data_IF_659761488601
#
_entry.id   IF_659761488601
#
_cell.length_a   1.000
_cell.length_b   1.000
_cell.length_c   1.000
_cell.angle_alpha   90.00
_cell.angle_beta   90.00
_cell.angle_gamma   90.00
#
_symmetry.space_group_name_H-M   'P 1'
#
loop_
_entity.id
_entity.type
_entity.pdbx_description
1 polymer ?
#
# COMPACT_ATOMS: atom_id res chain seq x y z
N UNK A 1 -11.08 21.43 2.03
CA UNK A 1 -10.82 20.18 3.00
C UNK A 1 -12.04 18.65 2.57
N UNK A 2 -11.61 18.59 1.76
CA UNK A 2 -12.40 16.86 1.90
C UNK A 2 -11.71 15.63 3.14
N UNK A 3 -13.05 15.47 3.69
CA UNK A 3 -12.33 14.52 4.78
C UNK A 3 -13.07 13.40 4.05
N UNK A 4 -12.23 12.49 3.28
CA UNK A 4 -12.66 11.00 3.47
C UNK A 4 -12.87 10.49 4.69
N UNK A 5 -14.36 10.29 4.89
CA UNK A 5 -15.04 9.65 6.22
C UNK A 5 -14.68 8.16 5.56
N UNK A 6 -13.49 7.35 5.60
CA UNK A 6 -13.84 5.97 5.59
C UNK A 6 -14.25 5.56 6.77
N UNK A 7 -15.46 4.90 6.37
CA UNK A 7 -16.42 4.65 7.14
C UNK A 7 -16.34 3.07 7.27
N UNK A 8 -15.71 2.60 8.86
CA UNK A 8 -15.63 1.05 8.57
C UNK A 8 -17.34 0.44 8.90
N UNK A 9 -17.49 -0.42 8.02
CA UNK A 9 -18.67 -0.73 7.62
C UNK A 9 -18.76 -2.56 7.94
N UNK A 10 -19.23 -3.33 8.11
CA UNK A 10 -18.96 -5.33 8.32
C UNK A 10 -19.85 -6.08 7.26
N UNK A 11 -19.01 -6.71 6.56
CA UNK A 11 -19.62 -7.90 6.29
C UNK A 11 -18.63 -8.79 5.95
N UNK A 12 -19.79 -9.80 5.60
CA UNK A 12 -19.26 -11.34 5.22
C UNK A 12 -18.02 -11.72 4.72
N UNK A 13 -17.54 -12.95 4.98
CA UNK A 13 -16.31 -13.60 4.06
C UNK A 13 -16.90 -14.68 2.84
N UNK A 14 -16.09 -14.60 1.99
CA UNK A 14 -15.38 -15.48 1.32
C UNK A 14 -14.26 -15.47 1.14
N UNK A 15 -13.65 -16.95 1.02
CA UNK A 15 -12.53 -17.86 1.35
C UNK A 15 -11.12 -16.86 0.49
N UNK A 16 -10.31 -16.73 0.81
CA UNK A 16 -9.22 -16.01 0.38
C UNK A 16 -8.31 -17.37 0.04
N UNK A 17 -7.96 -17.39 -1.08
CA UNK A 17 -6.72 -18.84 -1.28
C UNK A 17 -5.21 -17.70 -1.85
N UNK A 18 -4.32 -18.45 -0.47
CA UNK A 18 -3.16 -17.69 -0.19
C UNK A 18 -1.87 -18.40 -0.66
N UNK A 19 -1.31 -17.86 -1.90
CA UNK A 19 -0.08 -18.17 -2.47
C UNK A 19 0.55 -16.93 -3.17
N UNK A 20 1.63 -16.61 -2.04
CA UNK A 20 2.14 -15.31 -2.53
C UNK A 20 3.47 -16.19 -2.93
N UNK A 21 3.76 -16.35 -4.20
CA UNK A 21 4.75 -16.49 -4.99
C UNK A 21 5.17 -14.94 -4.93
N UNK A 22 6.64 -14.41 -4.79
CA UNK A 22 7.42 -13.75 -5.49
C UNK A 22 7.55 -13.84 -7.01
N UNK A 23 6.69 -13.82 -8.05
CA UNK A 23 6.92 -13.59 -9.25
C UNK A 23 8.07 -12.88 -10.03
N UNK A 24 8.86 -12.94 -10.12
CA UNK A 24 9.88 -11.85 -11.10
C UNK A 24 9.29 -12.00 -12.11
N UNK A 25 8.19 -11.11 -12.03
CA UNK A 25 7.45 -10.76 -13.79
C UNK A 25 8.41 -10.44 -14.57
N UNK A 26 8.88 -11.02 -15.84
CA UNK A 26 9.37 -10.22 -16.83
C UNK A 26 8.93 -8.56 -17.37
N UNK A 27 9.23 -7.93 -17.45
CA UNK A 27 8.99 -6.40 -17.42
C UNK A 27 8.10 -6.48 -18.58
N UNK A 28 7.81 -7.35 -20.07
CA UNK A 28 7.06 -7.51 -20.48
C UNK A 28 5.89 -8.04 -20.27
N UNK A 29 5.32 -8.70 -18.96
CA UNK A 29 4.58 -9.20 -18.64
C UNK A 29 3.90 -8.10 -17.54
N UNK A 30 4.60 -7.16 -16.94
CA UNK A 30 4.16 -6.32 -16.39
C UNK A 30 3.78 -4.85 -17.49
N UNK A 31 4.12 -4.93 -18.65
CA UNK A 31 3.23 -4.26 -20.06
C UNK A 31 2.13 -4.71 -20.26
N UNK A 32 1.83 -5.72 -20.58
CA UNK A 32 0.80 -6.44 -21.03
C UNK A 32 -0.03 -6.62 -19.86
N UNK A 33 0.36 -6.49 -18.69
CA UNK A 33 -1.21 -6.55 -17.38
C UNK A 33 -1.26 -5.10 -17.29
N UNK A 34 -0.26 -4.13 -17.78
CA UNK A 34 -0.96 -2.82 -17.36
C UNK A 34 -2.35 -2.08 -18.55
N UNK A 35 -1.74 -2.77 -19.75
CA UNK A 35 -1.93 -2.48 -21.00
C UNK A 35 -3.55 -3.02 -20.90
N UNK A 36 -3.98 -4.54 -20.60
CA UNK A 36 -5.25 -5.12 -20.26
C UNK A 36 -5.66 -4.27 -19.13
N UNK A 37 -5.40 -3.83 -18.17
CA UNK A 37 -6.27 -3.20 -17.11
C UNK A 37 -6.37 -1.87 -17.67
N UNK A 38 -5.49 -1.05 -18.83
CA UNK A 38 -5.66 0.13 -19.00
C UNK A 38 -7.25 -0.21 -20.32
N UNK A 39 -7.46 -1.19 -20.70
CA UNK A 39 -8.34 -1.09 -22.00
C UNK A 39 -9.78 -1.68 -21.59
N UNK A 40 -9.58 -1.99 -19.82
CA UNK A 40 -10.59 -2.25 -19.42
C UNK A 40 -11.10 -0.99 -18.60
N UNK A 41 -10.37 -0.05 -18.33
CA UNK A 41 -10.64 1.46 -18.11
C UNK A 41 -11.72 2.56 -18.93
N UNK A 42 -11.26 1.94 -20.12
CA UNK A 42 -12.05 2.47 -21.07
C UNK A 42 -13.05 1.88 -21.86
N UNK A 43 -13.57 0.66 -20.89
CA UNK A 43 -14.39 0.14 -21.85
C UNK A 43 -15.92 0.54 -20.43
N UNK A 44 -17.13 1.14 -21.25
CA UNK A 44 -17.88 1.43 -20.11
C UNK A 44 -19.03 0.60 -19.56
N UNK A 45 -19.03 -1.24 -20.11
CA UNK A 45 -19.12 -1.76 -19.16
C UNK A 45 -18.24 -2.62 -18.00
N UNK A 46 -17.18 -2.32 -18.19
CA UNK A 46 -15.97 -2.91 -16.77
C UNK A 46 -16.56 -1.88 -15.71
N UNK A 47 -16.00 -2.52 -14.34
CA UNK A 47 -16.00 -1.58 -13.20
C UNK A 47 -14.66 -0.73 -12.99
N UNK A 48 -13.68 -0.97 -13.99
CA UNK A 48 -12.77 0.05 -14.05
C UNK A 48 -13.01 1.15 -14.38
N UNK A 49 -14.11 1.46 -15.28
CA UNK A 49 -14.43 2.79 -16.43
C UNK A 49 -15.12 3.80 -15.27
N UNK A 50 -14.87 4.93 -15.34
CA UNK A 50 -15.41 6.12 -14.84
C UNK A 50 -14.58 6.04 -12.90
N UNK A 51 -13.70 5.66 -13.02
CA UNK A 51 -13.22 5.67 -11.91
C UNK A 51 -12.52 6.93 -11.11
N UNK A 52 -12.49 7.56 -10.19
CA UNK A 52 -12.86 9.11 -9.70
C UNK A 52 -11.28 8.86 -10.03
N UNK A 53 -10.58 10.50 -10.24
CA UNK A 53 -9.40 10.71 -10.87
C UNK A 53 -9.24 11.98 -9.67
N UNK A 54 -7.60 11.66 -9.38
CA UNK A 54 -7.13 12.34 -8.39
C UNK A 54 -5.76 12.88 -8.85
N UNK A 55 -5.43 14.09 -8.55
CA UNK A 55 -4.87 14.68 -9.24
C UNK A 55 -2.67 14.69 -8.22
N UNK A 56 -2.10 14.16 -8.97
CA UNK A 56 -0.75 14.04 -8.27
C UNK A 56 0.12 15.22 -9.00
N UNK A 57 1.30 15.24 -7.82
CA UNK A 57 2.42 16.57 -8.23
C UNK A 57 3.44 16.57 -9.47
N UNK A 58 3.30 15.25 -10.14
CA UNK A 58 3.45 14.76 -11.11
C UNK A 58 2.96 14.77 -12.36
N UNK A 59 3.25 16.18 -13.74
CA UNK A 59 2.69 16.05 -14.22
C UNK A 59 2.28 15.17 -15.54
N UNK A 60 1.02 15.47 -15.53
CA UNK A 60 0.49 14.83 -16.72
C UNK A 60 0.33 13.33 -16.20
N UNK A 61 0.68 13.13 -14.48
CA UNK A 61 0.17 12.14 -14.13
C UNK A 61 -0.93 11.58 -13.06
N UNK A 62 -2.06 10.87 -13.37
CA UNK A 62 -3.41 10.90 -12.07
C UNK A 62 -3.59 9.85 -12.01
N UNK A 63 -4.00 9.79 -10.57
CA UNK A 63 -4.26 8.95 -9.87
C UNK A 63 -5.70 8.19 -9.94
N UNK A 64 -6.07 7.10 -10.09
CA UNK A 64 -7.51 6.63 -9.83
C UNK A 64 -7.90 5.41 -9.18
N UNK A 65 -8.75 5.32 -8.05
CA UNK A 65 -8.93 4.54 -7.32
C UNK A 65 -10.33 3.57 -6.97
N UNK A 66 -10.34 2.75 -6.52
CA UNK A 66 -11.43 1.74 -5.76
C UNK A 66 -11.14 1.03 -4.71
N UNK A 67 -12.04 0.50 -3.81
CA UNK A 67 -12.01 -0.24 -2.84
C UNK A 67 -12.78 -1.82 -3.14
N UNK A 68 -12.30 -2.61 -2.85
CA UNK A 68 -12.73 -4.08 -3.43
C UNK A 68 -12.26 -4.68 -2.04
N UNK A 69 -13.73 -5.60 -1.04
CA UNK A 69 -12.69 -6.47 -0.27
C UNK A 69 -12.09 -6.01 0.90
N UNK A 70 -11.91 -4.67 1.31
CA UNK A 70 -11.18 -3.92 1.99
C UNK A 70 -9.97 -3.49 1.51
N UNK A 71 -9.47 -4.15 0.22
CA UNK A 71 -8.19 -3.36 -0.30
C UNK A 71 -8.18 -2.28 -1.08
N UNK A 72 -7.17 -1.52 -1.17
CA UNK A 72 -7.64 -0.51 -2.28
C UNK A 72 -6.66 -0.29 -3.29
N UNK A 73 -7.21 -0.39 -4.34
CA UNK A 73 -6.40 -0.37 -6.07
C UNK A 73 -6.06 1.50 -6.15
N UNK A 74 -5.19 0.67 -5.92
CA UNK A 74 -4.77 2.67 -6.89
C UNK A 74 -4.19 2.76 -8.14
N UNK A 75 -4.22 3.10 -9.38
CA UNK A 75 -3.86 3.30 -10.62
C UNK A 75 -3.02 4.48 -10.63
N UNK A 76 -2.14 4.41 -11.38
CA UNK A 76 -1.34 5.57 -11.64
C UNK A 76 -1.61 5.71 -13.48
N UNK A 77 -2.27 6.71 -14.03
CA UNK A 77 -2.54 7.12 -15.61
C UNK A 77 -1.66 8.12 -15.96
N UNK A 78 -0.69 7.86 -16.86
CA UNK A 78 -0.36 8.71 -17.78
C UNK A 78 -1.60 9.34 -18.90
N UNK A 79 -2.02 10.88 -19.03
CA UNK A 79 -2.99 11.26 -19.35
C UNK A 79 -2.99 11.28 -20.71
N UNK A 80 -1.20 11.99 -20.73
CA UNK A 80 -0.54 12.21 -22.26
C UNK A 80 -0.21 11.69 -22.93
N UNK A 81 0.19 10.19 -22.50
CA UNK A 81 0.29 9.42 -23.26
C UNK A 81 -1.04 8.06 -23.76
N UNK A 82 -1.81 8.77 -22.65
CA UNK A 82 -3.37 7.44 -22.75
C UNK A 82 -2.57 6.14 -22.45
N UNK A 83 -1.79 5.81 -21.41
CA UNK A 83 -1.79 4.57 -20.94
C UNK A 83 -1.72 4.25 -19.39
N UNK A 84 -1.69 3.40 -18.84
CA UNK A 84 -1.46 2.97 -17.38
C UNK A 84 0.15 2.68 -17.26
N UNK A 85 0.56 3.38 -16.11
CA UNK A 85 1.92 3.95 -15.71
C UNK A 85 2.29 3.08 -14.87
N UNK A 86 1.55 2.40 -14.34
CA UNK A 86 1.77 1.38 -12.81
C UNK A 86 0.46 1.47 -11.65
N UNK A 87 0.63 0.60 -10.99
CA UNK A 87 -0.71 0.71 -9.81
C UNK A 87 -0.14 0.30 -8.49
N UNK A 88 -0.44 0.59 -7.54
CA UNK A 88 -0.51 -0.28 -6.28
C UNK A 88 -1.90 -0.64 -5.59
N UNK A 89 -1.63 -1.78 -4.76
CA UNK A 89 -2.71 -2.15 -4.08
C UNK A 89 -2.22 -2.08 -2.75
N UNK A 90 -3.10 -1.87 -1.99
CA UNK A 90 -2.93 -1.46 -0.71
C UNK A 90 -3.59 -3.00 -0.23
N UNK A 91 -2.68 -4.28 -0.02
CA UNK A 91 -3.50 -5.47 0.35
C UNK A 91 -4.05 -5.67 1.86
N UNK A 92 -4.84 -6.07 2.06
CA UNK A 92 -5.00 -6.99 3.39
C UNK A 92 -3.65 -7.68 3.86
N UNK A 93 -3.18 -7.81 5.21
CA UNK A 93 -2.46 -8.68 5.33
C UNK A 93 -2.83 -9.89 6.53
N UNK A 94 -2.80 -10.81 5.46
CA UNK A 94 -3.79 -11.92 6.18
C UNK A 94 -2.36 -12.71 7.06
N UNK A 95 -1.11 -12.39 7.53
CA UNK A 95 -0.78 -12.74 8.63
C UNK A 95 -0.53 -11.89 9.73
N UNK A 96 -1.55 -10.63 9.42
CA UNK A 96 -2.37 -10.31 10.95
C UNK A 96 -3.31 -11.00 11.78
N UNK A 97 -3.68 -10.39 13.10
CA UNK A 97 -5.07 -10.85 13.11
C UNK A 97 -6.20 -9.95 12.84
N UNK A 98 -7.30 -10.44 13.50
CA UNK A 98 -8.71 -9.86 13.56
C UNK A 98 -8.64 -8.91 14.40
N UNK A 99 -7.92 -8.25 14.89
CA UNK A 99 -7.87 -7.37 15.71
C UNK A 99 -7.43 -5.89 14.83
N UNK A 100 -6.12 -6.37 14.56
CA UNK A 100 -5.05 -5.62 13.04
C UNK A 100 -5.36 -5.46 11.82
N UNK A 101 -5.89 -6.32 11.21
CA UNK A 101 -6.32 -6.54 10.10
C UNK A 101 -7.32 -4.75 9.43
N UNK A 102 -8.11 -4.59 10.08
CA UNK A 102 -9.17 -3.34 9.54
C UNK A 102 -7.89 -1.97 9.77
N UNK A 103 -6.87 -2.09 10.21
CA UNK A 103 -6.27 -0.62 10.56
C UNK A 103 -4.71 -0.87 9.80
N UNK A 104 -4.39 -1.97 8.98
CA UNK A 104 -3.05 -2.21 8.57
C UNK A 104 -3.38 -2.84 7.03
N UNK A 105 -2.16 -2.20 6.19
CA UNK A 105 -2.02 -2.76 4.45
C UNK A 105 -0.54 -2.64 4.26
N UNK A 106 -0.60 -3.99 3.17
CA UNK A 106 0.62 -3.66 2.39
C UNK A 106 0.36 -3.70 1.61
N UNK A 107 1.19 -1.78 1.07
CA UNK A 107 1.91 -1.73 -0.50
C UNK A 107 2.45 -2.96 -0.99
N UNK A 108 1.62 -2.93 -2.43
CA UNK A 108 2.17 -3.90 -3.41
C UNK A 108 2.03 -2.95 -4.54
N UNK A 109 2.97 -2.77 -5.13
CA UNK A 109 3.21 -1.86 -6.42
C UNK A 109 3.93 -2.82 -7.40
N UNK A 110 3.52 -2.52 -8.63
CA UNK A 110 3.83 -2.46 -10.30
C UNK A 110 3.82 -1.14 -10.92
N UNK A 111 5.01 -0.93 -11.50
CA UNK A 111 5.45 0.11 -12.54
C UNK A 111 5.91 -0.27 -13.70
N UNK A 112 5.65 0.24 -14.76
CA UNK A 112 5.86 -0.23 -16.30
C UNK A 112 7.78 0.92 -16.02
N UNK A 113 8.68 0.02 -17.00
CA UNK A 113 10.05 0.45 -16.59
C UNK A 113 10.20 1.86 -17.09
N UNK A 114 9.54 2.45 -17.73
CA UNK A 114 9.74 3.85 -18.29
C UNK A 114 9.42 4.66 -17.23
N UNK A 115 8.70 4.03 -16.38
CA UNK A 115 8.07 5.03 -15.05
C UNK A 115 9.07 4.64 -14.14
N UNK A 116 10.00 3.86 -14.03
CA UNK A 116 10.43 3.31 -12.61
C UNK A 116 11.41 4.89 -12.11
N UNK A 117 11.45 5.45 -10.75
CA UNK A 117 12.05 5.94 -10.35
C UNK A 117 11.68 7.50 -10.52
N UNK A 118 10.33 7.83 -10.99
CA UNK A 118 10.20 8.81 -11.10
C UNK A 118 8.70 9.21 -9.65
N UNK A 119 8.91 8.26 -8.87
CA UNK A 119 8.26 8.85 -7.42
C UNK A 119 6.97 8.09 -7.52
N UNK A 120 6.24 7.43 -8.13
CA UNK A 120 5.25 7.39 -8.61
C UNK A 120 4.31 6.42 -6.85
N UNK A 121 5.77 5.51 -6.78
CA UNK A 121 5.19 4.64 -5.55
C UNK A 121 5.04 5.95 -4.19
N UNK A 122 5.87 6.85 -4.27
CA UNK A 122 5.85 8.09 -2.98
C UNK A 122 4.81 8.89 -2.86
N UNK A 123 3.84 9.48 -4.64
CA UNK A 123 2.81 9.52 -4.72
C UNK A 123 1.66 8.85 -4.41
N UNK A 124 1.64 7.58 -4.67
CA UNK A 124 0.54 6.59 -4.14
C UNK A 124 0.82 6.41 -2.72
N UNK A 125 2.05 6.12 -1.87
CA UNK A 125 1.75 6.20 -0.54
C UNK A 125 1.33 7.10 0.19
N UNK A 126 1.50 8.38 -0.25
CA UNK A 126 1.11 9.83 0.16
C UNK A 126 -0.07 9.57 -0.20
N UNK A 127 -0.57 9.54 -0.93
CA UNK A 127 -2.42 9.40 -1.24
C UNK A 127 -2.83 8.83 0.15
N UNK A 128 -2.31 7.45 -0.09
CA UNK A 128 -2.88 6.75 1.03
C UNK A 128 -2.60 7.01 2.45
N UNK A 129 -1.50 7.71 2.95
CA UNK A 129 -1.15 8.63 4.14
C UNK A 129 -1.85 9.19 4.59
N UNK A 130 -2.26 10.42 3.63
CA UNK A 130 -2.72 11.35 3.56
C UNK A 130 -4.62 11.42 4.14
N UNK A 131 -4.64 10.54 3.16
CA UNK A 131 -6.29 9.85 3.68
C UNK A 131 -6.46 8.77 5.09
N UNK A 132 -5.10 8.78 6.15
CA UNK A 132 -5.77 8.05 7.05
C UNK A 132 -4.86 6.04 7.16
N UNK A 133 -4.65 6.09 5.68
CA UNK A 133 -4.21 4.74 6.07
C UNK A 133 -3.05 4.33 6.96
N UNK A 134 -2.91 3.13 7.76
CA UNK A 134 -1.36 2.88 8.30
C UNK A 134 -1.14 2.14 7.34
N UNK A 135 0.26 1.79 7.04
CA UNK A 135 0.57 0.64 6.02
C UNK A 135 1.96 0.43 6.46
N UNK A 136 1.97 -0.96 6.36
CA UNK A 136 2.80 -2.00 6.52
C UNK A 136 3.98 -2.36 5.57
N UNK A 137 5.48 -2.90 6.05
CA UNK A 137 6.41 -3.57 4.57
C UNK A 137 6.06 -4.63 4.99
N UNK A 138 6.67 -5.09 3.45
CA UNK A 138 6.86 -6.79 3.18
C UNK A 138 7.75 -7.52 4.64
N UNK A 139 7.98 -8.81 4.08
CA UNK A 139 9.00 -9.43 4.71
C UNK A 139 10.63 -9.13 4.72
N UNK A 140 10.71 -8.61 3.54
CA UNK A 140 11.60 -8.52 2.81
C UNK A 140 11.51 -7.19 1.74
N UNK A 141 12.60 -6.08 1.78
CA UNK A 141 12.49 -5.07 1.14
C UNK A 141 13.96 -4.78 0.68
N UNK A 142 13.55 -4.20 -0.79
CA UNK A 142 14.29 -4.16 -1.88
C UNK A 142 15.02 -2.70 -1.21
N UNK A 143 17.02 -2.57 -1.20
CA UNK A 143 17.36 -1.44 -0.99
C UNK A 143 16.49 0.49 -1.29
N UNK A 144 16.07 0.29 -2.69
CA UNK A 144 15.21 1.24 -3.01
C UNK A 144 14.00 1.30 -2.23
N UNK A 145 12.80 -0.08 -2.26
CA UNK A 145 12.14 0.40 -1.40
C UNK A 145 12.41 0.80 0.49
N UNK A 146 13.27 0.50 1.33
CA UNK A 146 13.47 0.73 2.25
C UNK A 146 14.19 2.37 2.22
N UNK A 147 14.37 2.71 1.18
CA UNK A 147 14.74 4.37 0.92
C UNK A 147 13.61 5.09 0.68
N UNK A 148 12.62 4.55 -0.11
CA UNK A 148 11.08 4.76 -0.23
C UNK A 148 10.68 5.26 1.34
N UNK A 149 10.68 4.05 2.08
CA UNK A 149 10.30 3.84 3.75
C UNK A 149 10.65 5.34 4.37
N UNK A 150 11.87 5.13 4.42
CA UNK A 150 12.21 6.59 5.71
C UNK A 150 12.29 7.71 4.59
N UNK A 151 12.35 7.57 3.13
CA UNK A 151 11.81 8.94 2.58
C UNK A 151 10.66 9.37 3.09
N UNK A 152 9.38 9.30 3.27
CA UNK A 152 8.08 9.20 3.68
C UNK A 152 8.39 9.04 5.04
N UNK A 153 8.98 8.01 5.94
CA UNK A 153 9.25 8.29 7.41
C UNK A 153 9.70 10.35 8.11
N UNK A 154 9.83 11.11 7.48
CA UNK A 154 10.44 12.10 7.34
C UNK A 154 8.30 13.02 7.46
N UNK A 155 7.56 12.42 6.83
CA UNK A 155 6.60 13.63 7.15
C UNK A 155 5.39 12.75 7.55
N UNK A 156 5.52 11.07 8.13
CA UNK A 156 4.36 10.63 8.44
C UNK A 156 5.29 9.23 9.66
N UNK A 157 5.09 9.36 10.30
CA UNK A 157 5.35 8.62 11.91
C UNK A 157 5.49 7.19 11.19
N UNK A 158 7.45 7.07 11.76
CA UNK A 158 7.50 5.17 11.47
C UNK A 158 7.71 4.65 12.83
N UNK A 159 7.65 3.43 13.03
CA UNK A 159 7.69 2.59 13.36
C UNK A 159 8.04 1.27 13.08
N UNK A 160 8.64 0.26 14.08
CA UNK A 160 9.08 -1.23 13.86
C UNK A 160 8.24 -1.85 14.78
N UNK A 161 7.65 -3.26 14.07
CA UNK A 161 7.31 -4.11 14.58
C UNK A 161 7.75 -6.19 14.35
N UNK A 162 7.41 -6.50 15.68
CA UNK A 162 8.00 -7.92 15.27
C UNK A 162 6.56 -8.15 14.78
N UNK A 163 6.21 -9.47 13.77
CA UNK A 163 5.19 -10.26 13.20
C UNK A 163 5.31 -11.49 13.38
N UNK A 164 4.50 -12.18 14.33
CA UNK A 164 4.34 -13.83 14.58
C UNK A 164 3.40 -13.91 14.94
N UNK A 165 3.10 -15.27 14.28
CA UNK A 165 1.85 -16.09 14.94
C UNK A 165 0.91 -14.74 14.63
N UNK A 166 0.30 -14.29 13.96
CA UNK A 166 -0.73 -13.35 13.99
C UNK A 166 -0.98 -11.78 14.84
N UNK A 167 0.16 -11.73 15.78
CA UNK A 167 0.38 -11.19 16.70
C UNK A 167 1.20 -10.20 16.29
N UNK A 168 1.10 -8.63 16.24
CA UNK A 168 1.90 -7.89 16.06
C UNK A 168 2.30 -7.12 17.92
N UNK A 169 3.76 -6.94 17.90
CA UNK A 169 4.31 -6.92 18.85
C UNK A 169 5.73 -5.44 18.47
N UNK A 170 5.08 -4.30 19.36
CA UNK A 170 5.93 -3.08 19.41
C UNK A 170 7.54 -3.09 19.58
N UNK A 171 8.13 -2.69 18.56
CA UNK A 171 9.21 -2.91 18.88
C UNK A 171 10.55 -1.67 18.73
N UNK A 172 9.54 -0.11 18.97
CA UNK A 172 10.32 1.14 19.59
C UNK A 172 10.35 1.81 17.46
N UNK A 173 10.43 3.38 17.65
CA UNK A 173 10.76 4.17 16.55
C UNK A 173 12.44 3.51 15.85
N UNK A 174 13.02 3.15 16.38
CA UNK A 174 14.31 2.45 16.08
C UNK A 174 14.10 1.16 16.20
N UNK A 175 15.60 -0.12 15.90
CA UNK A 175 16.17 -0.56 16.24
C UNK A 175 17.20 -1.22 15.79
N UNK A 176 17.85 -2.13 16.12
CA UNK A 176 19.16 -2.33 15.79
C UNK A 176 19.36 -2.71 14.36
N UNK A 177 20.21 -2.94 13.04
CA UNK A 177 20.21 -3.62 12.18
C UNK A 177 20.12 -4.86 12.34
N UNK A 178 20.68 -5.60 12.79
CA UNK A 178 20.32 -7.03 13.26
C UNK A 178 19.23 -7.38 13.59
N UNK A 179 17.87 -6.73 14.53
CA UNK A 179 16.37 -6.59 14.38
C UNK A 179 15.93 -6.23 12.86
N UNK A 180 16.32 -5.41 12.60
CA UNK A 180 15.61 -4.56 11.12
C UNK A 180 16.16 -5.92 9.79
N UNK A 181 16.79 -6.69 9.81
CA UNK A 181 16.86 -7.50 8.96
C UNK A 181 16.32 -8.82 9.29
N UNK A 182 16.03 -9.09 10.93
CA UNK A 182 15.04 -10.57 10.57
C UNK A 182 13.65 -10.33 10.11
N UNK A 183 13.20 -11.63 9.52
CA UNK A 183 12.53 -12.18 8.25
C UNK A 183 10.70 -11.28 9.29
N UNK A 184 10.67 -11.49 10.87
CA UNK A 184 9.66 -11.02 11.37
C UNK A 184 9.23 -9.44 11.36
N UNK A 185 10.82 -8.76 11.35
CA UNK A 185 10.67 -7.03 11.51
C UNK A 185 10.03 -6.76 10.13
N UNK A 186 9.05 -5.81 10.90
CA UNK A 186 8.25 -4.79 9.86
C UNK A 186 8.38 -3.58 10.09
N UNK A 187 8.50 -2.55 9.16
CA UNK A 187 8.30 -1.05 9.56
C UNK A 187 6.63 -1.06 8.92
N UNK A 188 6.15 -0.11 9.70
CA UNK A 188 4.70 0.94 9.71
C UNK A 188 4.71 1.83 9.38
N UNK A 189 4.07 3.18 8.81
CA UNK A 189 3.89 4.28 8.61
C UNK A 189 2.64 3.93 8.82
N UNK A 190 2.34 5.65 9.58
CA UNK A 190 0.77 6.03 10.59
C UNK A 190 0.25 6.76 9.02
N UNK A 191 -0.87 6.46 8.93
CA UNK A 191 -1.71 8.00 8.33
C UNK A 191 -1.99 9.23 9.22
N UNK A 192 -2.43 9.87 8.42
CA UNK A 192 -2.86 11.17 9.24
C UNK A 192 -4.00 10.93 9.73
N UNK A 193 -4.05 11.14 11.16
CA UNK A 193 -5.38 11.44 12.06
C UNK A 193 -4.55 10.51 13.32
N UNK A 194 -3.42 9.73 12.75
CA UNK A 194 -3.30 8.64 13.50
C UNK A 194 -2.41 9.10 14.94
N UNK A 195 -2.49 8.72 16.01
CA UNK A 195 -1.10 8.71 17.20
C UNK A 195 -0.53 7.44 17.18
N UNK A 196 0.62 7.38 17.67
CA UNK A 196 1.32 6.12 17.57
C UNK A 196 0.72 5.16 19.17
N UNK A 197 0.21 5.91 20.20
CA UNK A 197 -0.72 5.59 20.97
C UNK A 197 -1.69 4.87 20.56
N UNK A 198 -2.75 5.46 19.97
CA UNK A 198 -4.13 5.11 19.57
C UNK A 198 -3.83 4.18 18.58
N UNK A 199 -2.46 3.57 17.36
CA UNK A 199 -2.51 2.80 17.01
C UNK A 199 -2.12 1.91 17.17
N UNK A 200 -1.11 1.56 18.33
CA UNK A 200 -0.83 0.64 19.03
C UNK A 200 -1.75 -0.18 20.15
N UNK A 201 -3.03 0.74 20.39
CA UNK A 201 -4.33 0.17 20.95
C UNK A 201 -5.27 -0.21 20.13
N UNK A 202 -5.31 0.58 18.80
CA UNK A 202 -6.20 -0.12 18.17
C UNK A 202 -5.65 -1.65 17.41
N UNK A 203 -4.31 -2.20 17.09
CA UNK A 203 -3.98 -3.28 16.82
C UNK A 203 -3.52 -4.01 17.43
N UNK A 204 -3.57 -3.49 18.68
CA UNK A 204 -3.10 -4.99 20.11
C UNK A 204 -2.20 -4.96 20.30
N UNK A 205 -1.15 -3.83 19.64
CA UNK A 205 0.02 -4.06 19.55
C UNK A 205 0.90 -3.84 20.41
N UNK A 206 1.57 -4.67 21.47
CA UNK A 206 2.23 -4.04 22.92
C UNK A 206 3.65 -3.93 22.59
N UNK A 207 3.91 -3.27 23.49
CA UNK A 207 5.89 -3.15 23.58
C UNK A 207 6.03 -4.96 23.95
N UNK A 208 7.20 -4.80 23.05
CA UNK A 208 8.01 -6.77 23.62
C UNK A 208 9.08 -6.18 24.28
#
# INVERSE_FOLDING_TARGET
MLTLALHAFPRALPVATELRIDVNHAPQEVDKELDAIYDRMNRPSDRLHGLQEVRTDIPGLVLRHREADGEYYVYVVDVRRGRLAGYTVFNRLIEVGRRADPYVRAPHSKYAAPYQGMGLATAVYRWGLDAGLCIMSGARQSPAAHRLWLGLARDYELGYADLRRKRLGYLGRTVAPTVLADLHTRMFLLGRGWTLPDYLAATGMNAV
#
